data_IF_860549866266
#
_entry.id   IF_860549866266
#
_cell.length_a   1.000
_cell.length_b   1.000
_cell.length_c   1.000
_cell.angle_alpha   90.00
_cell.angle_beta   90.00
_cell.angle_gamma   90.00
#
_symmetry.space_group_name_H-M   'P 1'
#
loop_
_entity.id
_entity.type
_entity.pdbx_description
1 polymer ?
#
# COMPACT_ATOMS: atom_id res chain seq x y z
N UNK A 1 -1.19 16.86 27.34
CA UNK A 1 -0.18 16.83 25.87
C UNK A 1 -0.47 15.91 24.59
N UNK A 2 -0.72 16.24 23.78
CA UNK A 2 -1.00 15.19 22.30
C UNK A 2 0.38 14.56 21.72
N UNK A 3 0.75 13.78 22.37
CA UNK A 3 1.89 13.09 21.81
C UNK A 3 1.45 12.96 19.88
N UNK A 4 2.32 12.71 19.47
CA UNK A 4 2.55 13.36 17.72
C UNK A 4 1.75 11.28 17.64
N UNK A 5 1.13 11.23 16.60
CA UNK A 5 0.85 10.06 15.90
C UNK A 5 1.88 8.90 15.83
N UNK A 6 1.56 7.89 15.90
CA UNK A 6 2.68 7.00 15.28
C UNK A 6 2.21 6.40 14.08
N UNK A 7 3.16 6.00 13.76
CA UNK A 7 3.21 5.45 12.16
C UNK A 7 2.90 3.74 12.03
N UNK A 8 1.80 2.72 11.53
CA UNK A 8 1.72 1.87 11.46
C UNK A 8 2.29 1.73 9.35
N UNK A 9 3.36 1.39 9.12
CA UNK A 9 4.20 0.83 8.02
C UNK A 9 2.99 -0.51 7.57
N UNK A 10 2.73 -0.10 6.63
CA UNK A 10 2.19 -1.81 5.30
C UNK A 10 3.55 -1.57 4.53
N UNK A 11 3.81 -3.22 4.42
CA UNK A 11 4.68 -3.63 3.42
C UNK A 11 4.41 -4.03 2.42
N UNK A 12 3.61 -4.21 1.14
CA UNK A 12 3.25 -5.51 -0.09
C UNK A 12 4.28 -5.33 -1.08
N UNK A 13 4.68 -6.50 -1.22
CA UNK A 13 5.52 -7.06 -1.73
C UNK A 13 4.57 -7.40 -2.96
N UNK A 14 5.25 -7.27 -4.64
CA UNK A 14 4.40 -7.60 -5.42
C UNK A 14 5.12 -8.36 -6.40
N UNK A 15 4.60 -9.67 -6.79
CA UNK A 15 5.44 -9.65 -8.30
C UNK A 15 3.99 -10.93 -9.12
N UNK A 16 4.23 -10.36 -9.94
CA UNK A 16 2.88 -10.58 -11.48
C UNK A 16 1.60 -10.56 -10.69
N UNK A 17 1.00 -9.57 -10.23
CA UNK A 17 0.26 -9.04 -9.50
C UNK A 17 -0.76 -7.87 -10.18
N UNK A 18 -0.53 -7.85 -11.58
CA UNK A 18 -1.27 -6.99 -12.91
C UNK A 18 -2.49 -6.50 -12.53
N UNK A 19 -3.60 -7.44 -12.16
CA UNK A 19 -4.98 -7.75 -11.93
C UNK A 19 -5.93 -7.56 -10.49
N UNK A 20 -4.65 -7.41 -10.04
CA UNK A 20 -5.12 -7.31 -8.04
C UNK A 20 -4.31 -6.35 -7.33
N UNK A 21 -3.18 -5.77 -7.70
CA UNK A 21 -2.42 -4.36 -6.86
C UNK A 21 -3.39 -3.44 -6.89
N UNK A 22 -4.11 -2.95 -7.82
CA UNK A 22 -4.92 -1.34 -7.22
C UNK A 22 -6.12 -1.98 -6.25
N UNK A 23 -6.72 -2.95 -6.65
CA UNK A 23 -7.79 -3.33 -5.48
C UNK A 23 -7.22 -3.81 -4.40
N UNK A 24 -5.89 -4.55 -3.78
CA UNK A 24 -5.46 -4.30 -3.01
C UNK A 24 -5.06 -3.59 -1.88
N UNK A 25 -4.41 -2.28 -2.90
CA UNK A 25 -4.31 -1.08 -2.31
C UNK A 25 -5.34 -0.23 -2.31
N UNK A 26 -5.83 -0.35 -2.90
CA UNK A 26 -7.68 0.33 -2.26
C UNK A 26 -8.53 -0.04 -1.22
N UNK A 27 -7.96 -1.29 -0.87
CA UNK A 27 -8.73 -1.73 0.40
C UNK A 27 -7.80 -1.66 1.11
N UNK A 28 -6.20 -1.63 1.42
CA UNK A 28 -5.37 -1.44 2.11
C UNK A 28 -6.15 0.42 2.72
N UNK A 29 -6.06 1.29 1.71
CA UNK A 29 -6.37 2.74 1.85
C UNK A 29 -7.45 2.83 2.60
N UNK A 30 -8.54 2.34 2.37
CA UNK A 30 -10.15 2.38 2.88
C UNK A 30 -10.07 1.49 4.28
N UNK A 31 -9.11 0.85 4.65
CA UNK A 31 -9.44 0.75 6.39
C UNK A 31 -8.78 2.20 7.13
N UNK A 32 -9.80 2.38 8.44
CA UNK A 32 -10.17 3.37 9.23
C UNK A 32 -9.19 2.78 10.31
N UNK A 33 -8.03 3.63 10.56
CA UNK A 33 -6.66 3.54 11.29
C UNK A 33 -7.72 3.50 12.66
N UNK A 34 -8.02 2.93 13.97
CA UNK A 34 -7.88 3.04 15.43
C UNK A 34 -7.14 4.35 16.08
N UNK A 35 -7.35 5.53 17.00
CA UNK A 35 -6.34 6.19 17.56
C UNK A 35 -6.05 7.70 16.89
N UNK A 36 -4.84 7.42 17.44
CA UNK A 36 -3.80 8.73 16.69
C UNK A 36 -2.93 7.55 15.75
N UNK A 37 -2.77 6.98 14.92
CA UNK A 37 -2.28 6.32 14.00
C UNK A 37 -2.12 6.83 11.95
N UNK A 38 -1.27 6.81 12.11
CA UNK A 38 -0.62 7.73 10.68
C UNK A 38 -0.41 6.49 9.88
N UNK A 39 -0.81 6.36 8.24
CA UNK A 39 -0.29 5.11 7.61
C UNK A 39 0.79 5.40 6.63
N UNK A 40 1.99 4.57 6.66
CA UNK A 40 2.69 4.30 5.58
C UNK A 40 2.31 3.20 4.79
N UNK A 41 2.36 3.07 3.77
CA UNK A 41 2.40 2.44 2.44
C UNK A 41 3.49 2.19 1.44
N UNK A 42 3.92 0.86 1.77
CA UNK A 42 5.78 0.89 0.87
C UNK A 42 5.14 -0.47 -0.14
N UNK A 43 5.28 0.08 -1.08
CA UNK A 43 4.93 -1.23 -2.29
C UNK A 43 6.04 -1.72 -3.05
N UNK A 44 6.78 -2.91 -3.58
CA UNK A 44 7.84 -3.50 -3.59
C UNK A 44 7.39 -4.37 -4.70
N UNK A 45 7.64 -3.98 -6.15
CA UNK A 45 7.63 -4.42 -7.31
C UNK A 45 9.02 -5.96 -6.96
N UNK A 46 8.91 -6.79 -6.90
CA UNK A 46 9.57 -8.00 -7.17
C UNK A 46 10.57 -8.07 -8.24
N UNK A 47 10.50 -7.40 -9.56
CA UNK A 47 10.75 -7.59 -10.67
C UNK A 47 9.91 -7.98 -11.72
N UNK A 48 8.88 -7.91 -11.36
CA UNK A 48 7.37 -8.74 -12.09
C UNK A 48 7.37 -8.66 -13.80
N UNK A 49 7.12 -9.19 -14.34
CA UNK A 49 7.07 -9.62 -15.44
C UNK A 49 5.90 -9.56 -16.35
N UNK A 50 4.62 -9.52 -15.67
CA UNK A 50 3.57 -8.49 -15.78
C UNK A 50 4.01 -6.73 -16.03
N UNK A 51 2.31 -6.83 -16.22
CA UNK A 51 2.12 -5.31 -15.97
C UNK A 51 2.02 -4.85 -14.58
N UNK A 52 2.48 -5.33 -13.89
CA UNK A 52 2.33 -4.70 -12.39
C UNK A 52 3.39 -3.74 -12.17
N UNK A 53 4.32 -3.00 -12.64
CA UNK A 53 4.73 -2.19 -12.64
C UNK A 53 4.08 -1.27 -12.98
N UNK A 54 3.66 -0.83 -14.10
CA UNK A 54 2.45 0.45 -14.67
C UNK A 54 1.25 0.20 -13.72
N UNK A 55 0.57 -0.66 -13.10
CA UNK A 55 -0.30 -0.45 -12.73
C UNK A 55 -0.28 0.10 -11.11
N UNK A 56 1.24 -0.19 -10.53
CA UNK A 56 2.05 0.35 -9.27
C UNK A 56 1.74 1.84 -10.01
N UNK A 57 2.50 2.71 -11.04
CA UNK A 57 2.63 3.73 -11.20
C UNK A 57 1.22 4.67 -11.40
N UNK A 58 -0.15 3.62 -11.62
CA UNK A 58 -1.28 4.50 -11.42
C UNK A 58 -1.83 4.57 -10.10
N UNK A 59 -1.16 4.37 -9.04
CA UNK A 59 -1.94 4.12 -7.90
C UNK A 59 -2.49 5.48 -7.36
N UNK A 60 -3.14 5.87 -6.61
CA UNK A 60 -3.94 6.95 -6.05
C UNK A 60 -2.89 7.71 -5.15
#
# INVERSE_FOLDING_TARGET
MNEPPAKLSVVIPVYNEEKTVQEVVRRVLSVQLPGNLERELIIVDDCSTDGSAARIDELP
#
